data_IF_457693128921
#
_entry.id   IF_457693128921
#
_cell.length_a   1.000
_cell.length_b   1.000
_cell.length_c   1.000
_cell.angle_alpha   90.00
_cell.angle_beta   90.00
_cell.angle_gamma   90.00
#
_symmetry.space_group_name_H-M   'P 1'
#
loop_
_entity.id
_entity.type
_entity.pdbx_description
1 polymer ?
#
# COMPACT_ATOMS: atom_id res chain seq x y z
N UNK A 1 28.74 14.90 8.26
CA UNK A 1 29.03 14.85 9.22
C UNK A 1 29.66 15.33 10.53
N UNK A 2 29.78 15.16 11.74
CA UNK A 2 30.41 15.90 12.57
C UNK A 2 31.66 17.21 12.56
N UNK A 3 32.28 16.37 11.73
CA UNK A 3 33.43 17.67 11.49
C UNK A 3 33.21 18.89 9.96
N UNK A 4 31.57 17.93 9.40
CA UNK A 4 31.31 19.14 8.21
C UNK A 4 30.17 20.87 8.69
N UNK A 5 29.91 20.38 10.32
CA UNK A 5 29.26 21.26 10.93
C UNK A 5 29.61 22.01 11.97
N UNK A 6 31.25 21.78 11.76
CA UNK A 6 32.43 22.61 12.40
C UNK A 6 32.79 24.11 11.62
N UNK A 7 32.77 23.78 10.00
CA UNK A 7 32.71 24.90 9.44
C UNK A 7 31.60 25.57 8.80
N UNK A 8 30.46 25.33 9.55
CA UNK A 8 28.72 26.00 9.19
C UNK A 8 28.94 27.15 9.91
N UNK A 9 28.37 28.48 9.40
CA UNK A 9 28.07 29.41 9.83
C UNK A 9 26.58 29.15 11.19
N UNK A 10 26.23 30.17 12.33
CA UNK A 10 25.21 29.73 13.03
C UNK A 10 24.00 29.73 12.58
N UNK A 11 23.82 30.19 11.85
CA UNK A 11 22.12 31.29 10.48
C UNK A 11 22.27 29.39 9.66
N UNK A 12 23.29 28.64 9.19
CA UNK A 12 23.29 27.77 8.25
C UNK A 12 22.84 26.68 9.21
N UNK A 13 23.58 26.55 10.44
CA UNK A 13 23.16 25.31 11.20
C UNK A 13 21.77 25.41 11.69
N UNK A 14 21.18 26.52 12.20
CA UNK A 14 20.08 26.88 12.32
C UNK A 14 19.12 26.45 11.31
N UNK A 15 19.35 26.82 10.40
CA UNK A 15 18.59 26.08 8.88
C UNK A 15 18.56 25.16 9.01
N UNK A 16 19.42 24.08 8.90
CA UNK A 16 19.70 22.59 8.85
C UNK A 16 18.87 22.61 9.53
N UNK A 17 18.68 22.31 11.38
CA UNK A 17 18.02 22.04 12.43
C UNK A 17 16.40 22.65 11.73
N UNK A 18 15.51 23.55 11.58
CA UNK A 18 14.68 24.05 11.31
C UNK A 18 14.17 23.23 10.35
N UNK A 19 15.11 22.65 8.94
CA UNK A 19 14.67 22.35 7.73
C UNK A 19 14.52 20.72 8.17
N UNK A 20 15.22 19.89 9.03
CA UNK A 20 15.14 18.77 9.64
C UNK A 20 13.88 18.50 10.99
N UNK A 21 13.11 19.45 11.60
CA UNK A 21 12.20 19.40 12.30
C UNK A 21 11.08 19.73 11.21
N UNK A 22 10.86 20.24 10.45
CA UNK A 22 10.09 20.38 9.21
C UNK A 22 9.46 19.17 8.51
N UNK A 23 10.97 18.65 8.34
CA UNK A 23 10.82 16.97 7.59
C UNK A 23 10.06 16.18 8.54
N UNK A 24 11.02 15.91 10.14
CA UNK A 24 10.14 15.48 10.67
C UNK A 24 8.60 15.22 11.39
N UNK A 25 7.76 16.89 11.73
CA UNK A 25 6.45 16.81 11.23
C UNK A 25 5.89 16.23 10.30
N UNK A 26 6.20 16.43 8.99
CA UNK A 26 5.64 16.33 7.90
C UNK A 26 6.03 14.83 7.67
N UNK A 27 7.03 14.39 8.13
CA UNK A 27 6.33 12.84 8.14
C UNK A 27 5.77 12.32 8.81
N UNK A 28 5.59 12.57 10.24
CA UNK A 28 4.52 12.59 11.06
C UNK A 28 3.15 12.30 10.56
N UNK A 29 3.02 13.71 9.86
CA UNK A 29 1.45 13.84 9.31
C UNK A 29 0.98 13.06 8.38
N UNK A 30 2.14 13.07 7.68
CA UNK A 30 1.81 11.50 6.14
C UNK A 30 2.88 10.51 6.16
N UNK A 31 2.83 9.44 6.68
CA UNK A 31 4.43 8.53 6.78
C UNK A 31 4.23 7.94 5.15
N UNK A 32 2.84 7.82 4.32
CA UNK A 32 3.20 7.12 3.24
C UNK A 32 3.69 7.89 1.90
N UNK A 33 3.94 9.09 2.15
CA UNK A 33 4.34 10.14 1.23
C UNK A 33 6.03 10.25 1.57
N UNK A 34 6.27 10.04 2.54
CA UNK A 34 7.78 9.86 2.92
C UNK A 34 8.68 8.26 2.55
N UNK A 35 10.01 8.63 2.64
CA UNK A 35 10.89 7.43 2.14
C UNK A 35 11.34 7.35 0.97
N UNK A 36 11.87 6.40 0.53
CA UNK A 36 12.36 5.51 -0.55
C UNK A 36 11.16 5.53 -1.37
N UNK A 37 10.75 6.30 -2.49
CA UNK A 37 10.64 6.25 -4.11
C UNK A 37 11.19 5.97 -5.37
N UNK A 38 10.97 4.98 -5.67
CA UNK A 38 12.03 4.74 -7.18
C UNK A 38 10.80 5.44 -8.19
N UNK A 39 11.48 6.03 -9.41
CA UNK A 39 10.98 6.57 -10.52
C UNK A 39 9.53 5.95 -11.20
N UNK A 40 9.80 4.13 -11.19
CA UNK A 40 8.64 3.44 -11.48
C UNK A 40 7.39 3.76 -10.78
N UNK A 41 7.63 3.83 -10.10
CA UNK A 41 6.34 4.00 -8.71
C UNK A 41 5.43 5.18 -9.25
N UNK A 42 6.45 6.42 -9.79
CA UNK A 42 5.02 7.51 -10.14
C UNK A 42 4.74 7.26 -11.38
N UNK A 43 5.29 6.14 -11.75
CA UNK A 43 4.71 5.64 -13.77
C UNK A 43 3.16 5.05 -12.94
N UNK A 44 3.28 3.92 -11.88
CA UNK A 44 2.56 2.94 -11.53
C UNK A 44 1.16 3.83 -10.84
N UNK A 45 1.65 5.45 -10.34
CA UNK A 45 0.41 5.55 -9.26
C UNK A 45 -0.35 6.59 -10.71
N UNK A 46 0.22 7.25 -11.92
CA UNK A 46 -0.27 7.97 -12.75
C UNK A 46 -1.16 6.58 -13.67
N UNK A 47 -0.70 5.42 -13.35
CA UNK A 47 -1.33 4.42 -14.36
C UNK A 47 -2.58 4.07 -13.57
N UNK A 48 -2.69 4.36 -12.25
CA UNK A 48 -3.31 3.74 -11.37
C UNK A 48 -4.90 4.91 -11.47
N UNK A 49 -4.52 5.84 -11.78
CA UNK A 49 -5.63 7.20 -11.92
C UNK A 49 -6.12 6.31 -13.73
N UNK A 50 -6.14 5.80 -14.55
CA UNK A 50 -6.72 5.27 -15.64
C UNK A 50 -7.29 4.12 -15.46
N UNK A 51 -6.30 3.24 -14.93
CA UNK A 51 -6.50 1.85 -14.71
C UNK A 51 -7.69 1.23 -13.71
N UNK A 52 -8.06 0.25 -13.74
CA UNK A 52 -8.93 -0.48 -12.41
C UNK A 52 -7.80 -1.08 -11.97
N UNK A 53 -6.67 -1.75 -12.25
CA UNK A 53 -5.90 -2.97 -11.94
C UNK A 53 -4.59 -2.23 -12.06
N UNK A 54 -3.57 -2.58 -11.23
CA UNK A 54 -2.31 -2.58 -11.71
C UNK A 54 -1.42 -3.70 -11.16
N UNK A 55 -0.53 -4.53 -12.47
CA UNK A 55 -0.08 -5.48 -11.80
C UNK A 55 1.36 -5.42 -11.85
N UNK A 56 2.34 -5.25 -10.66
CA UNK A 56 3.43 -4.61 -10.70
C UNK A 56 4.59 -6.14 -10.18
N UNK A 57 5.15 -6.56 -11.51
CA UNK A 57 6.30 -7.43 -11.82
C UNK A 57 7.41 -6.85 -11.15
N UNK A 58 7.98 -7.57 -10.76
CA UNK A 58 9.51 -7.17 -10.13
C UNK A 58 9.90 -7.69 -9.04
N UNK A 59 11.41 -7.86 -8.77
CA UNK A 59 12.42 -9.09 -8.31
C UNK A 59 12.48 -8.83 -6.71
N UNK A 60 13.07 -9.50 -5.79
CA UNK A 60 13.31 -9.40 -4.55
C UNK A 60 13.62 -8.18 -4.37
N UNK A 61 13.32 -7.31 -3.43
CA UNK A 61 13.76 -6.03 -2.89
C UNK A 61 13.61 -4.73 -3.59
N UNK A 62 12.69 -5.03 -4.77
CA UNK A 62 12.31 -3.81 -5.60
C UNK A 62 11.54 -3.16 -5.17
N UNK A 63 10.75 -3.00 -4.07
CA UNK A 63 9.87 -1.89 -3.50
C UNK A 63 8.56 -2.17 -3.71
N UNK A 64 8.42 -2.64 -4.48
CA UNK A 64 6.67 -2.88 -4.98
C UNK A 64 5.94 -2.79 -3.63
N UNK A 65 6.03 -3.81 -3.03
CA UNK A 65 5.12 -4.26 -1.51
C UNK A 65 5.25 -2.75 -1.21
N UNK A 66 6.06 -1.83 -0.39
CA UNK A 66 6.67 -0.88 0.13
C UNK A 66 4.93 0.39 -0.50
N UNK A 67 5.48 0.40 -1.63
CA UNK A 67 4.68 1.45 -2.84
C UNK A 67 3.55 0.85 -2.32
N UNK A 68 3.12 -0.36 -2.49
CA UNK A 68 1.84 -1.05 -3.04
C UNK A 68 0.94 -0.22 -1.35
N UNK A 69 1.37 -0.75 -0.07
CA UNK A 69 1.40 -0.10 1.35
C UNK A 69 1.11 0.82 1.83
N UNK A 70 1.93 2.06 0.90
CA UNK A 70 1.81 3.30 1.48
C UNK A 70 0.51 3.33 0.98
N UNK A 71 0.26 3.33 -0.50
CA UNK A 71 -0.84 3.74 -1.39
C UNK A 71 -2.48 3.38 -0.60
N UNK A 72 -2.05 2.24 0.67
CA UNK A 72 -3.24 1.13 1.03
C UNK A 72 -3.50 2.14 2.12
N UNK A 73 -2.39 2.50 2.62
CA UNK A 73 -2.50 3.29 4.19
C UNK A 73 -3.33 4.89 3.56
N UNK A 74 -2.56 5.46 2.34
CA UNK A 74 -3.13 7.07 1.97
C UNK A 74 -4.87 6.70 1.88
N UNK A 75 -5.15 5.75 0.95
CA UNK A 75 -6.30 5.73 0.62
C UNK A 75 -7.20 5.18 2.11
N UNK A 76 -6.90 4.35 2.68
CA UNK A 76 -7.57 4.32 4.25
C UNK A 76 -7.85 5.82 5.06
N UNK A 77 -6.35 6.42 5.35
CA UNK A 77 -6.12 7.47 5.70
C UNK A 77 -6.78 8.98 5.69
N UNK A 78 -7.19 9.18 4.03
CA UNK A 78 -7.33 10.29 3.23
C UNK A 78 -9.02 9.90 2.89
N UNK A 79 -9.72 8.94 2.87
CA UNK A 79 -10.44 8.63 1.98
C UNK A 79 -11.63 7.98 3.39
N UNK A 80 -12.26 8.27 4.10
CA UNK A 80 -13.41 8.20 5.38
C UNK A 80 -14.15 7.10 4.86
N UNK A 81 -14.37 5.82 5.27
CA UNK A 81 -15.78 4.88 5.20
C UNK A 81 -14.98 3.91 4.65
N UNK A 82 -13.56 3.75 3.71
CA UNK A 82 -13.02 3.05 2.57
C UNK A 82 -12.78 1.69 2.97
N UNK A 83 -13.09 0.61 2.45
CA UNK A 83 -12.77 -0.75 2.86
C UNK A 83 -11.80 -1.39 1.83
N UNK A 84 -10.72 -1.91 2.45
CA UNK A 84 -9.33 -2.25 1.87
C UNK A 84 -9.21 -3.68 1.98
N UNK A 85 -9.24 -4.56 1.43
CA UNK A 85 -8.71 -6.39 1.25
C UNK A 85 -7.34 -6.06 1.22
N UNK A 86 -6.67 -6.94 1.95
CA UNK A 86 -4.92 -7.19 1.96
C UNK A 86 -4.97 -8.25 1.87
N UNK A 87 -4.25 -8.97 0.53
CA UNK A 87 -4.60 -10.33 0.90
C UNK A 87 -2.75 -11.11 0.57
N UNK A 88 -2.64 -11.99 0.66
CA UNK A 88 -1.71 -12.74 1.06
C UNK A 88 -1.86 -14.53 0.41
N UNK A 89 -1.04 -15.31 0.83
CA UNK A 89 -1.13 -16.69 0.22
C UNK A 89 -1.39 -17.52 1.76
N UNK A 90 -0.64 -17.05 2.93
CA UNK A 90 -1.03 -17.77 3.91
C UNK A 90 -1.40 -16.29 5.22
N UNK A 91 -1.31 -16.82 6.14
CA UNK A 91 -1.81 -15.98 7.13
C UNK A 91 -0.37 -15.45 8.06
N UNK A 92 0.64 -16.51 8.02
CA UNK A 92 2.30 -15.56 8.56
C UNK A 92 2.69 -15.24 7.55
N UNK A 93 2.98 -14.93 6.23
CA UNK A 93 2.78 -14.22 5.65
C UNK A 93 2.38 -12.53 5.98
N UNK A 94 0.86 -12.38 5.72
CA UNK A 94 0.42 -11.62 6.21
C UNK A 94 0.93 -10.95 7.32
N UNK A 95 1.25 -11.45 8.30
CA UNK A 95 1.33 -11.35 9.60
C UNK A 95 3.06 -10.60 9.64
N UNK A 96 4.00 -11.28 8.87
CA UNK A 96 5.40 -11.04 8.99
C UNK A 96 5.41 -9.59 8.22
N UNK A 97 4.98 -9.58 6.72
CA UNK A 97 5.18 -8.97 5.81
C UNK A 97 4.29 -7.77 5.86
N UNK A 98 3.06 -8.16 5.34
CA UNK A 98 2.61 -6.88 4.85
C UNK A 98 1.76 -6.22 5.99
N UNK A 99 1.04 -6.99 6.86
CA UNK A 99 0.87 -6.47 8.18
C UNK A 99 1.53 -5.54 8.68
N UNK A 100 2.94 -5.97 8.65
CA UNK A 100 3.98 -5.30 9.61
C UNK A 100 4.12 -3.61 8.69
N UNK A 101 4.23 -4.34 7.17
CA UNK A 101 4.28 -2.77 6.58
C UNK A 101 3.27 -1.85 6.75
N UNK A 102 2.18 -2.17 6.52
CA UNK A 102 1.02 -1.53 6.90
C UNK A 102 1.34 -0.52 7.75
N UNK A 103 1.61 -1.56 8.95
CA UNK A 103 1.61 -0.66 10.39
C UNK A 103 2.49 0.27 10.52
N UNK A 104 3.66 -0.14 9.66
CA UNK A 104 4.45 0.68 9.69
C UNK A 104 3.98 2.38 8.92
N UNK A 105 3.73 2.29 8.30
CA UNK A 105 2.91 3.37 7.54
C UNK A 105 1.79 4.10 7.91
N UNK A 106 1.36 3.60 8.76
CA UNK A 106 0.14 4.59 9.37
C UNK A 106 0.56 5.33 10.41
N UNK A 107 0.19 6.62 10.77
CA UNK A 107 0.14 7.61 11.29
C UNK A 107 0.28 7.22 12.81
N UNK A 108 1.11 8.23 13.66
CA UNK A 108 1.45 7.64 14.87
C UNK A 108 0.49 7.47 16.03
N UNK A 109 -0.55 8.79 15.89
CA UNK A 109 -1.89 8.79 16.44
C UNK A 109 -2.88 7.30 16.29
N UNK A 110 -2.90 6.57 14.97
CA UNK A 110 -3.49 5.81 15.16
C UNK A 110 -2.69 4.61 15.59
N UNK A 111 -0.97 4.77 15.84
CA UNK A 111 -0.79 3.43 15.87
C UNK A 111 -1.22 2.97 17.40
N UNK A 112 -1.19 3.82 17.94
CA UNK A 112 -1.39 4.31 19.75
C UNK A 112 -3.30 4.25 19.54
N UNK A 113 -4.17 3.77 18.65
CA UNK A 113 -5.39 4.03 18.75
C UNK A 113 -5.85 2.87 20.08
N UNK A 114 -5.70 1.75 19.95
CA UNK A 114 -6.17 0.62 20.66
C UNK A 114 -7.59 0.18 20.50
N UNK A 115 -8.30 0.27 21.39
CA UNK A 115 -9.99 -0.14 21.36
C UNK A 115 -10.68 1.05 21.45
N UNK A 116 -11.04 2.20 20.91
CA UNK A 116 -12.34 2.77 21.20
C UNK A 116 -13.50 2.78 20.03
N UNK A 117 -14.55 3.94 20.68
CA UNK A 117 -16.00 4.04 20.08
C UNK A 117 -15.93 4.31 18.87
N UNK A 118 -14.93 4.77 18.11
CA UNK A 118 -14.57 5.15 16.92
C UNK A 118 -13.82 4.36 16.15
N UNK A 119 -13.02 3.69 16.59
CA UNK A 119 -11.77 2.89 15.70
C UNK A 119 -11.57 1.51 16.79
N UNK A 120 -11.08 0.93 16.47
CA UNK A 120 -10.16 -0.31 16.35
C UNK A 120 -8.98 -0.61 16.25
N UNK A 121 -7.28 -0.45 16.88
CA UNK A 121 -6.31 -0.98 16.07
C UNK A 121 -5.43 -1.30 17.29
N UNK A 122 -5.16 -2.46 17.27
CA UNK A 122 -4.00 -3.23 17.83
C UNK A 122 -3.25 -4.08 17.40
N UNK A 123 -2.10 -3.96 17.12
CA UNK A 123 -1.08 -4.65 16.53
C UNK A 123 0.09 -5.28 17.37
N UNK A 124 0.57 -6.30 17.00
CA UNK A 124 1.57 -6.85 17.70
C UNK A 124 2.26 -7.64 16.15
N UNK A 125 3.69 -7.55 16.60
CA UNK A 125 4.87 -8.18 15.83
C UNK A 125 4.51 -9.78 15.68
N UNK A 126 4.29 -10.39 16.70
CA UNK A 126 3.79 -12.08 16.64
C UNK A 126 2.45 -12.57 15.84
N UNK A 127 1.38 -11.68 16.36
CA UNK A 127 0.31 -12.14 15.76
C UNK A 127 -0.50 -10.92 14.66
N UNK A 128 0.04 -9.60 14.87
CA UNK A 128 -0.25 -8.72 13.44
C UNK A 128 -1.61 -8.50 14.25
N UNK A 129 -2.17 -7.67 13.48
CA UNK A 129 -3.67 -7.00 14.04
C UNK A 129 -4.64 -7.65 14.19
N UNK A 130 -5.35 -7.33 15.44
CA UNK A 130 -6.02 -8.18 16.27
C UNK A 130 -7.50 -8.43 15.37
N UNK A 131 -7.58 -9.96 15.56
CA UNK A 131 -8.68 -10.47 13.97
C UNK A 131 -8.34 -10.41 13.17
N UNK A 132 -7.37 -10.26 12.46
CA UNK A 132 -6.85 -9.86 10.66
C UNK A 132 -7.67 -8.62 10.23
N UNK A 133 -7.80 -7.39 11.43
CA UNK A 133 -8.48 -6.40 10.82
C UNK A 133 -8.14 -5.18 11.56
N UNK A 134 -8.09 -4.02 11.24
CA UNK A 134 -8.52 -2.55 11.82
C UNK A 134 -9.75 -1.45 11.60
N UNK A 135 -9.82 -0.67 12.49
CA UNK A 135 -11.01 0.27 12.27
C UNK A 135 -9.74 1.54 12.49
N UNK A 136 -10.14 2.42 11.45
CA UNK A 136 -9.81 3.85 11.46
C UNK A 136 -10.96 4.39 12.60
N UNK A 137 -10.36 5.70 12.96
CA UNK A 137 -11.47 6.96 13.50
C UNK A 137 -12.66 7.44 12.86
N UNK A 138 -11.97 7.78 10.94
CA UNK A 138 -12.60 8.20 10.12
C UNK A 138 -13.51 6.96 9.47
N UNK A 139 -13.69 5.66 10.05
CA UNK A 139 -14.09 4.46 9.94
C UNK A 139 -13.76 3.79 8.72
N UNK A 140 -12.63 3.76 8.43
CA UNK A 140 -12.33 2.87 6.92
C UNK A 140 -11.64 2.25 8.00
N UNK A 141 -11.68 0.78 7.32
CA UNK A 141 -11.29 -0.82 8.00
C UNK A 141 -10.44 -0.91 6.73
N UNK A 142 -9.44 -1.77 7.26
CA UNK A 142 -8.50 -2.78 6.73
C UNK A 142 -8.65 -4.29 7.13
N UNK A 143 -8.69 -5.11 6.24
CA UNK A 143 -8.61 -6.51 6.52
C UNK A 143 -7.88 -7.73 5.92
N UNK A 144 -7.48 -8.36 6.50
CA UNK A 144 -6.42 -9.02 5.94
C UNK A 144 -7.12 -10.26 5.69
N UNK A 145 -6.83 -10.92 4.33
CA UNK A 145 -7.29 -12.62 3.88
C UNK A 145 -6.16 -13.50 3.25
N UNK A 146 -6.09 -14.45 3.55
CA UNK A 146 -5.25 -15.53 2.82
C UNK A 146 -5.82 -16.39 1.83
N UNK A 147 -5.85 -16.45 0.45
CA UNK A 147 -6.01 -17.62 -0.08
C UNK A 147 -5.78 -19.11 0.10
N UNK A 148 -5.45 -19.44 1.61
CA UNK A 148 -5.40 -21.04 2.17
C UNK A 148 -6.47 -20.61 2.82
N UNK A 149 -7.76 -20.18 2.76
CA UNK A 149 -8.86 -20.07 2.93
C UNK A 149 -10.12 -20.19 2.63
N UNK A 150 -10.85 -20.87 2.37
CA UNK A 150 -12.41 -20.99 1.65
C UNK A 150 -12.51 -19.91 0.76
N UNK A 151 -12.46 -19.88 -0.61
CA UNK A 151 -13.33 -18.24 -1.45
C UNK A 151 -14.54 -18.33 -1.12
N UNK A 152 -15.45 -19.10 0.30
CA UNK A 152 -16.62 -18.29 0.17
C UNK A 152 -16.82 -17.46 1.13
N UNK A 153 -15.08 -17.10 1.71
CA UNK A 153 -15.29 -16.15 3.54
C UNK A 153 -14.99 -14.80 2.47
N UNK A 154 -14.92 -14.69 1.71
CA UNK A 154 -14.40 -13.63 0.91
C UNK A 154 -15.89 -13.26 0.17
N UNK A 155 -17.07 -14.01 0.12
CA UNK A 155 -17.88 -13.75 -0.73
C UNK A 155 -19.06 -12.15 0.25
N UNK A 156 -19.18 -11.75 -0.47
CA UNK A 156 -20.28 -10.96 0.31
C UNK A 156 -19.43 -9.23 0.36
N UNK A 157 -20.26 -8.16 0.63
CA UNK A 157 -19.31 -7.05 1.21
C UNK A 157 -18.58 -6.26 0.04
N UNK A 158 -18.73 -4.84 0.23
CA UNK A 158 -18.52 -3.87 -1.10
C UNK A 158 -16.89 -3.69 -0.34
N UNK A 159 -15.75 -3.29 -1.32
CA UNK A 159 -14.27 -2.68 -1.13
C UNK A 159 -14.37 -1.55 -1.92
N UNK A 160 -13.37 -0.24 -1.76
CA UNK A 160 -13.22 1.07 -2.00
C UNK A 160 -13.41 1.85 -1.35
N UNK A 161 -13.54 2.68 -1.26
CA UNK A 161 -14.23 4.18 -1.02
C UNK A 161 -15.54 4.33 -1.38
N UNK A 162 -16.44 4.89 -0.14
CA UNK A 162 -17.87 5.17 -0.45
C UNK A 162 -18.40 6.61 -1.21
N UNK A 163 -17.41 7.21 -1.83
CA UNK A 163 -17.43 8.53 -2.33
C UNK A 163 -16.03 8.77 -3.24
N UNK A 164 -16.14 9.64 -4.04
CA UNK A 164 -14.89 9.70 -4.75
C UNK A 164 -14.06 10.18 -4.01
N UNK A 165 -12.44 9.92 -4.40
CA UNK A 165 -11.02 9.82 -3.77
C UNK A 165 -11.18 11.29 -3.76
N UNK A 166 -10.62 11.31 -2.34
CA UNK A 166 -9.83 12.76 -1.95
C UNK A 166 -8.96 13.15 -3.30
N UNK A 167 -9.05 14.18 -4.12
CA UNK A 167 -7.43 14.57 -5.20
C UNK A 167 -6.25 14.36 -4.44
N UNK A 168 -5.37 13.45 -5.50
CA UNK A 168 -4.22 13.19 -5.18
C UNK A 168 -4.30 11.81 -4.34
N UNK A 169 -5.43 10.84 -4.71
CA UNK A 169 -5.68 9.75 -3.57
C UNK A 169 -6.49 8.46 -4.89
N UNK A 170 -6.18 7.37 -4.20
CA UNK A 170 -7.07 6.43 -5.15
C UNK A 170 -7.70 5.86 -4.38
N UNK A 171 -8.82 5.18 -5.15
CA UNK A 171 -9.64 4.72 -5.09
C UNK A 171 -9.42 2.77 -4.89
N UNK A 172 -8.75 2.78 -3.68
CA UNK A 172 -7.98 0.97 -3.79
C UNK A 172 -8.97 -0.07 -2.96
N UNK A 173 -9.23 -0.86 -3.62
CA UNK A 173 -10.53 -1.84 -3.54
C UNK A 173 -9.86 -2.87 -2.41
N UNK A 174 -8.21 -3.63 -3.37
CA UNK A 174 -7.28 -4.10 -2.64
C UNK A 174 -5.86 -4.40 -3.15
N UNK A 175 -5.30 -4.79 -2.20
CA UNK A 175 -3.63 -5.36 -2.79
C UNK A 175 -3.56 -6.74 -2.43
N UNK A 176 -3.07 -7.39 -3.41
CA UNK A 176 -2.57 -9.08 -3.44
C UNK A 176 -0.71 -8.80 -3.06
N UNK A 177 -0.33 -8.86 -2.00
CA UNK A 177 0.99 -9.37 -2.12
C UNK A 177 1.40 -10.91 -2.54
N UNK A 178 2.04 -11.10 -3.76
CA UNK A 178 2.14 -11.99 -4.30
C UNK A 178 0.95 -12.60 -5.31
N UNK A 179 0.61 -13.50 -6.30
CA UNK A 179 0.17 -13.87 -7.13
C UNK A 179 -0.77 -14.75 -6.47
N UNK A 180 -2.25 -14.42 -6.52
CA UNK A 180 -3.25 -15.03 -6.37
C UNK A 180 -3.71 -16.21 -6.93
N UNK A 181 -4.46 -17.00 -6.98
CA UNK A 181 -5.47 -18.22 -7.83
C UNK A 181 -6.24 -16.98 -8.59
N UNK A 182 -6.56 -17.78 -9.44
CA UNK A 182 -7.55 -17.37 -10.79
C UNK A 182 -8.45 -16.96 -10.23
N UNK A 183 -9.11 -18.12 -9.50
CA UNK A 183 -10.45 -18.06 -8.72
C UNK A 183 -10.94 -16.94 -7.97
N UNK A 184 -9.85 -16.35 -7.00
CA UNK A 184 -9.93 -15.19 -6.02
C UNK A 184 -9.86 -14.43 -6.62
N UNK A 185 -9.21 -14.01 -8.02
CA UNK A 185 -8.80 -12.88 -8.61
C UNK A 185 -10.29 -12.72 -9.19
N UNK A 186 -11.31 -13.26 -10.07
CA UNK A 186 -12.12 -13.20 -10.61
C UNK A 186 -13.44 -12.88 -9.34
N UNK A 187 -13.24 -13.58 -8.40
CA UNK A 187 -14.55 -13.15 -7.74
C UNK A 187 -14.28 -11.55 -6.70
N UNK A 188 -12.41 -11.36 -6.60
CA UNK A 188 -12.46 -9.74 -5.81
C UNK A 188 -12.58 -8.79 -6.89
N UNK A 189 -12.41 -8.83 -8.24
CA UNK A 189 -12.59 -8.20 -8.76
C UNK A 189 -14.32 -7.71 -9.14
N UNK A 190 -15.50 -8.44 -9.34
CA UNK A 190 -16.21 -8.26 -9.24
C UNK A 190 -16.86 -7.07 -8.14
N UNK A 191 -16.37 -7.43 -6.92
CA UNK A 191 -16.24 -6.57 -5.39
C UNK A 191 -15.95 -5.11 -5.94
N UNK A 192 -14.72 -5.03 -6.82
CA UNK A 192 -13.91 -3.32 -7.18
C UNK A 192 -14.85 -2.94 -8.15
N UNK A 193 -16.00 -3.20 -8.54
CA UNK A 193 -16.58 -2.78 -9.59
C UNK A 193 -18.43 -2.24 -8.61
N UNK A 194 -18.28 -2.51 -7.97
CA UNK A 194 -19.51 -1.70 -7.16
C UNK A 194 -19.05 -0.53 -6.51
N UNK A 195 -17.79 -0.17 -6.10
CA UNK A 195 -17.43 0.96 -5.42
C UNK A 195 -16.08 1.50 -7.16
N UNK A 196 -16.12 1.10 -8.06
CA UNK A 196 -15.32 1.43 -9.16
C UNK A 196 -13.95 1.74 -8.45
N UNK A 197 -13.84 1.12 -7.67
CA UNK A 197 -12.28 0.15 -6.80
C UNK A 197 -11.34 -0.06 -7.48
N UNK A 198 -9.82 0.09 -7.10
CA UNK A 198 -8.74 -0.21 -8.28
C UNK A 198 -8.36 -1.44 -7.18
N UNK A 199 -7.61 -2.21 -8.18
CA UNK A 199 -6.54 -3.66 -7.48
C UNK A 199 -5.28 -3.14 -7.57
N UNK A 200 -4.49 -3.78 -6.74
CA UNK A 200 -3.17 -3.44 -7.25
C UNK A 200 -2.37 -4.88 -6.68
N UNK A 201 -1.53 -5.94 -7.85
CA UNK A 201 -1.12 -7.14 -7.36
C UNK A 201 0.06 -6.81 -7.63
N UNK A 202 0.91 -6.90 -6.66
CA UNK A 202 2.58 -7.06 -6.44
C UNK A 202 3.03 -8.75 -6.22
N UNK A 203 3.88 -8.78 -6.82
CA UNK A 203 4.15 -10.44 -7.06
C UNK A 203 6.00 -10.73 -7.88
N UNK A 204 6.33 -11.66 -7.15
CA UNK A 204 7.40 -11.85 -8.10
C UNK A 204 7.60 -12.97 -9.00
N UNK A 205 8.02 -13.16 -10.49
CA UNK A 205 7.93 -14.23 -11.37
C UNK A 205 8.93 -14.71 -11.23
N UNK A 206 8.83 -15.59 -10.33
CA UNK A 206 9.37 -17.04 -9.80
C UNK A 206 8.94 -18.44 -10.89
N UNK A 207 7.60 -18.32 -10.75
CA UNK A 207 6.81 -19.57 -11.25
C UNK A 207 6.52 -18.98 -12.42
N UNK A 208 6.88 -18.30 -13.84
CA UNK A 208 6.60 -18.42 -14.45
C UNK A 208 5.06 -17.90 -15.03
N UNK A 209 4.58 -18.82 -16.10
CA UNK A 209 3.13 -18.11 -16.71
C UNK A 209 1.86 -19.20 -16.27
N UNK A 210 1.01 -18.26 -14.72
CA UNK A 210 0.34 -19.25 -14.40
C UNK A 210 -0.86 -18.66 -15.08
N UNK A 211 -2.23 -19.56 -14.91
CA UNK A 211 -3.38 -18.93 -15.74
C UNK A 211 -3.32 -17.65 -14.95
N UNK A 212 -3.28 -16.82 -13.67
CA UNK A 212 -3.71 -16.24 -13.72
C UNK A 212 -2.96 -14.77 -14.28
N UNK A 213 -1.70 -14.62 -13.92
CA UNK A 213 -0.80 -14.21 -15.06
C UNK A 213 -1.16 -13.87 -16.39
N UNK A 214 -1.26 -15.29 -17.28
CA UNK A 214 -2.19 -15.24 -18.59
C UNK A 214 -3.54 -14.14 -18.59
N UNK A 215 -4.11 -14.47 -17.31
CA UNK A 215 -5.78 -13.27 -17.67
C UNK A 215 -5.39 -12.25 -17.35
N UNK A 216 -4.31 -11.93 -16.42
CA UNK A 216 -4.07 -10.19 -16.13
C UNK A 216 -3.40 -9.50 -17.21
N UNK A 217 -2.80 -10.25 -17.91
CA UNK A 217 -1.70 -9.69 -19.14
C UNK A 217 -2.81 -9.57 -20.35
N UNK A 218 -3.73 -10.20 -20.40
CA UNK A 218 -4.78 -10.59 -21.66
C UNK A 218 -5.79 -8.97 -21.92
N UNK A 219 -4.99 -8.14 -22.39
CA UNK A 219 -5.61 -6.93 -23.28
C UNK A 219 -4.59 -6.15 -22.09
N UNK A 220 -3.80 -6.26 -21.40
CA UNK A 220 -2.92 -5.54 -20.32
C UNK A 220 -2.06 -4.75 -21.24
N UNK A 221 -1.46 -3.37 -21.18
CA UNK A 221 -0.59 -2.32 -21.41
C UNK A 221 0.73 -2.77 -20.19
N UNK A 222 1.38 -3.19 -20.88
CA UNK A 222 2.94 -3.68 -20.43
C UNK A 222 3.52 -2.35 -20.38
N UNK A 223 4.08 -2.00 -18.82
CA UNK A 223 5.74 -0.72 -19.00
C UNK A 223 6.71 -1.34 -18.37
N UNK A 224 7.90 -1.43 -19.09
CA UNK A 224 8.84 -1.72 -18.03
C UNK A 224 9.59 -0.84 -17.63
N UNK A 225 10.32 -1.18 -16.80
CA UNK A 225 11.22 0.06 -16.22
C UNK A 225 12.31 1.28 -16.64
N UNK A 226 12.72 0.36 -18.12
CA UNK A 226 13.18 1.54 -18.94
C UNK A 226 12.52 2.54 -19.55
N UNK A 227 11.21 2.63 -19.72
CA UNK A 227 10.47 3.42 -20.28
C UNK A 227 9.36 3.57 -19.46
N UNK A 228 9.79 3.60 -17.41
CA UNK A 228 9.19 4.15 -16.49
C UNK A 228 10.56 5.88 -16.59
N UNK A 229 9.35 6.75 -15.88
CA UNK A 229 10.48 7.86 -15.46
C UNK A 229 11.38 7.28 -14.17
N UNK A 230 12.91 8.12 -14.49
CA UNK A 230 13.63 7.77 -13.41
C UNK A 230 13.55 8.99 -12.46
N UNK A 231 13.95 8.75 -11.36
CA UNK A 231 14.37 9.79 -10.30
C UNK A 231 16.06 10.01 -10.67
N UNK A 232 16.27 11.52 -10.21
CA UNK A 232 17.84 11.68 -10.30
C UNK A 232 19.02 10.94 -9.32
N UNK A 233 19.56 10.11 -9.78
CA UNK A 233 20.95 9.26 -9.26
C UNK A 233 20.42 7.90 -9.33
N UNK A 234 19.07 7.14 -10.03
CA UNK A 234 18.46 5.74 -10.58
C UNK A 234 19.02 5.26 -11.41
N UNK A 235 19.23 4.41 -11.64
CA UNK A 235 19.93 3.56 -12.46
C UNK A 235 18.51 2.47 -13.07
N UNK A 236 18.62 2.12 -14.72
CA UNK A 236 17.68 1.02 -14.75
C UNK A 236 18.60 -0.58 -14.67
#
# INVERSE_FOLDING_TARGET
SPEDMKLMSAEKILSYFNRREAAIAAERESPYDFGFELGPWKTADEQLKSHSEILVMGGNRSSKSTWAAKRVVQCLTENPGTIVWCLTETAANSIQFQQAMIFHYLKPEHKRLGRTPTGSLTFSIKNGFTSGKFVLPNKSICIFRNWSQNLSTIEGGEIGCPAPPVNGTHNIGFWADELLPLSWWETIRYRNLTRNAKGIVTFTAVDGWSPTVKSLLTGARTIKSTEAELLPGETV
#
